data_IF_715426486385
#
_entry.id   IF_715426486385
#
_cell.length_a   1.000
_cell.length_b   1.000
_cell.length_c   1.000
_cell.angle_alpha   90.00
_cell.angle_beta   90.00
_cell.angle_gamma   90.00
#
_symmetry.space_group_name_H-M   'P 1'
#
loop_
_entity.id
_entity.type
_entity.pdbx_description
1 polymer ?
#
# COMPACT_ATOMS: atom_id res chain seq x y z
N UNK A 1 -12.70 -7.01 33.95
CA UNK A 1 -14.29 -5.81 33.65
C UNK A 1 -13.93 -5.90 31.51
N UNK A 2 -14.78 -5.19 31.16
CA UNK A 2 -14.82 -5.12 29.96
C UNK A 2 -14.04 -3.28 29.89
N UNK A 3 -13.43 -2.84 28.93
CA UNK A 3 -13.03 -2.12 28.46
C UNK A 3 -13.94 -0.77 28.54
N UNK A 4 -14.04 0.21 28.64
CA UNK A 4 -15.07 1.13 29.22
C UNK A 4 -14.62 2.66 28.96
N UNK A 5 -13.39 2.75 27.64
CA UNK A 5 -13.07 3.82 27.36
C UNK A 5 -12.13 3.81 25.94
N UNK A 6 -12.20 4.64 25.16
CA UNK A 6 -11.20 4.81 23.94
C UNK A 6 -9.46 4.90 24.57
N UNK A 7 -9.19 4.50 23.89
CA UNK A 7 -7.19 5.12 23.93
C UNK A 7 -6.76 4.28 23.15
N UNK A 8 -5.41 4.38 23.29
CA UNK A 8 -3.71 3.18 22.84
C UNK A 8 -3.60 2.98 24.14
N UNK A 9 -3.11 1.23 24.39
CA UNK A 9 -3.17 1.03 25.07
C UNK A 9 -2.30 -0.23 25.12
N UNK A 10 -1.22 -0.94 26.05
CA UNK A 10 -0.68 -1.97 25.95
C UNK A 10 -1.74 -2.80 26.31
N UNK A 11 -1.36 -4.31 25.57
CA UNK A 11 -2.23 -5.49 25.99
C UNK A 11 -1.47 -7.06 25.96
N UNK A 12 -1.44 -7.56 26.43
CA UNK A 12 -1.55 -9.08 26.10
C UNK A 12 -2.58 -9.80 25.64
N UNK A 13 -2.35 -10.64 24.55
CA UNK A 13 -3.08 -11.80 23.94
C UNK A 13 -3.40 -12.71 25.14
N UNK A 14 -5.25 -13.16 25.58
CA UNK A 14 -5.00 -14.23 26.23
C UNK A 14 -5.57 -15.47 26.09
N UNK A 15 -6.86 -15.29 24.73
CA UNK A 15 -6.87 -16.47 24.36
C UNK A 15 -7.08 -15.98 22.62
N UNK A 16 -7.35 -16.98 21.75
CA UNK A 16 -7.09 -16.94 20.17
C UNK A 16 -7.74 -17.63 19.80
N UNK A 17 -8.65 -17.43 18.80
CA UNK A 17 -9.38 -18.54 18.17
C UNK A 17 -10.28 -17.78 16.76
N UNK A 18 -9.98 -18.66 16.05
CA UNK A 18 -11.01 -18.44 14.61
C UNK A 18 -12.03 -18.78 14.55
N UNK A 19 -12.52 -17.99 13.67
CA UNK A 19 -13.86 -18.57 13.24
C UNK A 19 -14.88 -17.09 12.29
N UNK A 20 -16.07 -16.98 11.78
CA UNK A 20 -16.21 -16.49 10.82
C UNK A 20 -17.41 -15.46 11.21
N UNK A 21 -17.54 -14.42 10.77
CA UNK A 21 -17.78 -13.39 10.52
C UNK A 21 -19.83 -14.23 10.57
N UNK A 22 -20.76 -13.07 11.29
CA UNK A 22 -22.00 -13.63 11.40
C UNK A 22 -22.54 -13.50 10.01
N UNK A 23 -22.55 -12.18 9.55
CA UNK A 23 -23.28 -11.69 8.27
C UNK A 23 -22.79 -11.94 6.69
N UNK A 24 -21.39 -12.18 6.73
CA UNK A 24 -20.77 -12.83 5.41
C UNK A 24 -20.06 -13.79 5.02
N UNK A 25 -19.86 -14.83 6.66
CA UNK A 25 -19.19 -15.95 6.84
C UNK A 25 -17.81 -16.02 6.36
N UNK A 26 -16.91 -14.30 6.20
CA UNK A 26 -15.84 -14.12 6.21
C UNK A 26 -14.49 -14.71 7.87
N UNK A 27 -13.43 -15.21 6.93
CA UNK A 27 -12.75 -15.79 8.09
C UNK A 27 -12.50 -14.62 8.84
N UNK A 28 -12.02 -14.81 10.33
CA UNK A 28 -11.62 -14.06 11.15
C UNK A 28 -10.93 -14.64 12.38
N UNK A 29 -9.95 -13.75 12.94
CA UNK A 29 -9.33 -14.25 14.00
C UNK A 29 -9.57 -13.39 14.92
N UNK A 30 -10.30 -13.39 16.43
CA UNK A 30 -10.94 -13.09 17.19
C UNK A 30 -10.26 -13.80 18.26
N UNK A 31 -9.58 -12.55 19.40
CA UNK A 31 -8.44 -12.14 20.22
C UNK A 31 -8.85 -11.50 21.59
N UNK A 32 -8.94 -12.17 22.56
CA UNK A 32 -9.15 -11.34 23.79
C UNK A 32 -7.86 -10.86 24.02
N UNK A 33 -7.85 -9.37 24.76
CA UNK A 33 -6.73 -8.91 25.20
C UNK A 33 -7.04 -8.63 26.36
N UNK A 34 -6.14 -8.35 26.87
CA UNK A 34 -6.42 -8.33 28.49
C UNK A 34 -5.10 -7.06 28.74
N UNK A 35 -5.33 -5.58 29.58
CA UNK A 35 -4.73 -4.17 29.10
C UNK A 35 -4.30 -4.30 30.08
N UNK A 36 -2.88 -3.48 30.22
CA UNK A 36 -2.06 -3.73 31.57
C UNK A 36 -1.35 -1.61 31.26
N UNK A 37 -1.20 -1.30 30.27
CA UNK A 37 -0.90 -0.11 30.30
C UNK A 37 -1.63 0.67 29.18
N UNK A 38 -2.00 1.91 29.61
CA UNK A 38 -2.87 3.21 29.11
C UNK A 38 -1.94 4.01 28.20
N UNK A 39 -1.73 4.79 26.98
CA UNK A 39 -1.29 5.98 27.00
C UNK A 39 -2.16 7.18 27.21
N UNK A 40 -1.19 8.27 27.87
CA UNK A 40 -1.39 9.51 28.63
C UNK A 40 -0.58 10.65 28.11
N UNK A 41 -0.68 11.58 28.08
CA UNK A 41 0.62 12.77 27.44
C UNK A 41 1.93 12.50 28.11
N UNK A 42 2.38 11.79 26.91
CA UNK A 42 3.83 11.74 27.32
C UNK A 42 4.25 10.79 27.96
N UNK A 43 3.64 9.90 28.51
CA UNK A 43 3.67 8.71 29.16
C UNK A 43 2.42 7.66 29.29
N UNK A 44 3.06 6.11 29.48
CA UNK A 44 2.10 5.19 29.68
C UNK A 44 2.08 4.99 31.18
N UNK A 45 0.51 4.84 31.58
CA UNK A 45 0.12 4.53 32.62
C UNK A 45 -0.34 3.31 33.10
N UNK A 46 0.19 2.46 34.08
CA UNK A 46 -0.22 1.07 34.59
C UNK A 46 -1.78 1.12 35.22
N UNK A 47 -2.51 0.25 33.86
CA UNK A 47 -3.71 0.20 34.30
C UNK A 47 -4.24 -1.07 34.63
N UNK A 48 -3.01 -2.27 34.77
CA UNK A 48 -3.93 -3.47 34.93
C UNK A 48 -4.28 -4.08 36.95
N UNK A 49 -4.35 -2.91 37.50
CA UNK A 49 -5.57 -3.11 38.22
C UNK A 49 -6.90 -2.92 38.32
N UNK A 50 -7.14 -2.41 37.04
CA UNK A 50 -8.00 -2.69 36.43
C UNK A 50 -8.91 -3.84 36.24
N UNK A 51 -8.18 -4.63 35.57
CA UNK A 51 -8.19 -5.61 35.10
C UNK A 51 -9.01 -5.81 33.94
N UNK A 52 -8.74 -5.07 32.64
CA UNK A 52 -9.48 -4.41 31.63
C UNK A 52 -9.30 -5.49 30.72
N UNK A 53 -10.40 -5.92 30.13
CA UNK A 53 -10.47 -6.77 28.99
C UNK A 53 -11.36 -6.12 27.19
N UNK A 54 -10.93 -6.70 26.66
CA UNK A 54 -11.35 -6.42 25.12
C UNK A 54 -11.04 -7.60 24.13
N UNK A 55 -11.86 -7.87 23.85
CA UNK A 55 -12.30 -9.03 22.74
C UNK A 55 -12.09 -7.88 21.14
N UNK A 56 -10.76 -8.11 20.34
CA UNK A 56 -10.79 -7.63 19.17
C UNK A 56 -10.90 -8.74 17.97
N UNK A 57 -12.42 -8.62 17.02
CA UNK A 57 -11.95 -8.93 15.70
C UNK A 57 -11.41 -9.25 14.33
N UNK A 58 -10.39 -9.21 13.90
CA UNK A 58 -9.77 -9.47 13.02
C UNK A 58 -9.94 -10.03 11.60
N UNK A 59 -10.60 -9.91 10.49
CA UNK A 59 -11.18 -10.36 9.36
C UNK A 59 -9.73 -10.24 8.50
N UNK A 60 -9.45 -11.37 8.67
CA UNK A 60 -8.86 -11.67 7.10
C UNK A 60 -8.72 -11.82 5.67
N UNK A 61 -10.60 -11.96 6.06
CA UNK A 61 -10.87 -11.23 4.20
C UNK A 61 -11.57 -10.42 4.11
N UNK A 62 -12.30 -10.03 2.65
CA UNK A 62 -12.47 -8.88 2.74
C UNK A 62 -14.28 -9.52 1.90
N UNK A 63 -15.35 -8.61 1.65
CA UNK A 63 -16.47 -9.07 1.57
C UNK A 63 -16.38 -9.49 0.00
N UNK A 64 -15.32 -9.42 -0.95
CA UNK A 64 -15.23 -9.87 -2.19
C UNK A 64 -14.44 -11.08 -2.01
N UNK A 65 -14.25 -11.58 -1.15
CA UNK A 65 -13.04 -12.70 -0.54
C UNK A 65 -11.84 -12.91 -1.13
N UNK A 66 -11.51 -11.77 -1.21
CA UNK A 66 -10.21 -11.29 -1.55
C UNK A 66 -9.42 -11.23 0.01
N UNK A 67 -8.06 -11.26 0.26
CA UNK A 67 -7.63 -11.26 1.61
C UNK A 67 -7.29 -9.70 1.74
N UNK A 68 -7.41 -9.46 3.01
CA UNK A 68 -7.19 -8.21 3.96
C UNK A 68 -6.16 -8.33 4.51
N UNK A 69 -5.14 -7.30 3.37
CA UNK A 69 -3.61 -7.66 3.43
C UNK A 69 -3.01 -6.60 4.54
N UNK A 70 -3.69 -5.47 5.12
CA UNK A 70 -3.51 -4.73 6.37
C UNK A 70 -3.73 -5.18 7.53
N UNK A 71 -5.19 -6.41 7.75
CA UNK A 71 -5.40 -6.92 9.03
C UNK A 71 -3.78 -8.17 9.16
N UNK A 72 -3.68 -8.73 8.12
CA UNK A 72 -2.66 -9.62 8.09
C UNK A 72 -1.72 -9.41 7.72
N UNK A 73 -0.62 -8.00 7.59
CA UNK A 73 0.10 -7.22 8.00
C UNK A 73 0.59 -7.43 9.41
N UNK A 74 -0.86 -6.54 9.76
CA UNK A 74 -0.46 -6.13 11.50
C UNK A 74 -0.43 -7.41 12.23
N UNK A 75 -1.33 -8.37 12.28
CA UNK A 75 -1.01 -9.64 12.76
C UNK A 75 0.11 -10.25 12.77
N UNK A 76 0.86 -10.15 11.32
CA UNK A 76 2.63 -10.70 11.36
C UNK A 76 3.58 -9.59 12.20
N UNK A 77 2.90 -8.52 12.15
CA UNK A 77 4.18 -7.55 12.68
C UNK A 77 3.90 -7.63 14.07
N UNK A 78 2.88 -7.99 14.40
CA UNK A 78 2.00 -7.43 15.73
C UNK A 78 2.51 -8.98 16.94
N UNK A 79 2.33 -10.25 16.02
CA UNK A 79 2.35 -11.86 16.71
C UNK A 79 3.36 -12.56 16.13
N UNK A 80 3.91 -12.14 15.41
CA UNK A 80 5.60 -12.84 14.70
C UNK A 80 5.18 -13.79 13.67
N UNK A 81 3.23 -14.06 13.07
CA UNK A 81 2.97 -14.73 12.45
C UNK A 81 3.68 -14.92 10.86
N UNK A 82 3.63 -16.13 10.38
CA UNK A 82 4.26 -15.70 8.84
C UNK A 82 3.06 -15.46 7.94
N UNK A 83 1.92 -15.82 8.51
CA UNK A 83 0.62 -15.19 7.07
C UNK A 83 0.12 -16.38 6.23
N UNK A 84 0.94 -17.47 6.63
CA UNK A 84 0.65 -18.97 5.85
C UNK A 84 -0.27 -19.64 6.15
N UNK A 85 -0.60 -19.73 7.73
CA UNK A 85 -1.60 -20.73 7.84
C UNK A 85 -2.12 -19.98 9.52
N UNK A 86 -3.74 -19.50 9.28
CA UNK A 86 -4.00 -18.47 10.34
C UNK A 86 -4.32 -19.01 11.51
N UNK A 87 -4.46 -20.89 11.38
CA UNK A 87 -4.61 -22.01 12.58
C UNK A 87 -3.26 -21.77 13.83
N UNK A 88 -2.38 -21.33 12.74
CA UNK A 88 -1.03 -21.42 13.64
C UNK A 88 -0.80 -20.74 14.64
N UNK A 89 -2.01 -19.51 14.83
CA UNK A 89 -2.00 -18.21 15.62
C UNK A 89 -3.07 -18.63 17.49
N UNK A 90 -3.75 -19.49 16.50
CA UNK A 90 -4.58 -20.78 17.48
C UNK A 90 -3.99 -21.79 18.40
N UNK A 91 -2.65 -22.25 17.88
CA UNK A 91 -2.28 -23.55 18.28
C UNK A 91 -1.14 -22.89 19.10
N UNK A 92 -0.36 -21.59 18.60
CA UNK A 92 0.51 -20.76 19.64
C UNK A 92 -0.23 -20.01 20.83
N UNK A 93 -1.38 -19.72 20.76
CA UNK A 93 -2.02 -18.80 21.85
C UNK A 93 -1.22 -18.51 23.62
N UNK A 94 -0.68 -19.91 23.94
CA UNK A 94 0.09 -19.81 25.01
C UNK A 94 1.07 -19.02 24.96
N UNK A 95 1.72 -19.16 23.62
CA UNK A 95 3.25 -18.53 23.24
C UNK A 95 2.93 -17.39 23.56
N UNK A 96 2.22 -16.67 22.65
CA UNK A 96 1.42 -15.39 22.28
C UNK A 96 0.88 -14.70 23.80
N UNK A 97 0.65 -15.42 25.04
CA UNK A 97 0.31 -14.88 25.81
C UNK A 97 0.85 -13.87 26.54
N UNK A 98 2.18 -14.16 26.28
CA UNK A 98 3.17 -13.55 27.08
C UNK A 98 4.11 -12.87 26.36
N UNK A 99 3.73 -12.36 25.13
CA UNK A 99 4.21 -11.31 23.95
C UNK A 99 3.36 -10.21 23.82
N UNK A 100 3.38 -9.03 24.38
CA UNK A 100 2.92 -7.82 24.65
C UNK A 100 2.77 -7.17 23.27
N UNK A 101 1.65 -6.58 23.04
CA UNK A 101 1.05 -5.79 21.94
C UNK A 101 0.27 -4.33 22.00
N UNK A 102 0.23 -3.86 20.99
CA UNK A 102 -0.42 -2.73 21.43
C UNK A 102 -1.48 -2.38 20.50
N UNK A 103 -2.89 -1.87 21.27
CA UNK A 103 -4.27 -1.77 20.99
C UNK A 103 -4.55 -0.53 20.95
N UNK A 104 -5.48 0.03 19.78
CA UNK A 104 -6.01 1.22 19.81
C UNK A 104 -7.64 1.14 20.00
N UNK A 105 -7.98 1.67 21.03
CA UNK A 105 -9.42 1.19 21.23
C UNK A 105 -10.19 2.62 20.67
N UNK A 106 -11.69 2.44 20.17
CA UNK A 106 -12.02 3.21 19.58
C UNK A 106 -14.09 2.78 19.11
N UNK A 107 -14.82 3.98 19.91
CA UNK A 107 -16.39 3.97 19.54
C UNK A 107 -16.31 3.38 18.12
N UNK A 108 -17.35 2.60 17.87
CA UNK A 108 -17.96 2.26 16.57
C UNK A 108 -18.97 2.45 16.54
N UNK A 109 -20.18 3.11 16.04
CA UNK A 109 -21.46 3.07 15.80
C UNK A 109 -21.80 2.65 14.99
N UNK A 110 -22.50 1.31 15.08
CA UNK A 110 -23.40 0.36 14.23
C UNK A 110 -25.01 0.20 14.23
N UNK A 111 -25.50 1.06 13.44
CA UNK A 111 -27.07 0.73 14.07
C UNK A 111 -27.71 1.48 15.31
N UNK A 112 -26.64 2.40 15.05
CA UNK A 112 -27.82 3.32 16.31
C UNK A 112 -27.08 2.69 17.39
N UNK A 113 -25.77 1.98 17.74
CA UNK A 113 -25.52 1.44 18.53
C UNK A 113 -23.98 1.79 18.74
N UNK A 114 -23.63 2.47 20.02
CA UNK A 114 -22.01 2.49 20.05
C UNK A 114 -21.12 1.41 20.76
N UNK A 115 -20.13 0.64 20.63
CA UNK A 115 -19.56 -0.18 20.76
C UNK A 115 -18.40 0.31 20.83
N UNK A 116 -17.86 0.03 21.75
CA UNK A 116 -15.81 -0.05 21.88
C UNK A 116 -15.37 -1.24 21.26
N UNK A 117 -14.68 -1.05 20.40
CA UNK A 117 -13.67 -1.84 19.48
C UNK A 117 -12.46 -1.81 19.57
N UNK A 118 -11.64 -3.08 19.18
CA UNK A 118 -10.25 -3.04 18.82
C UNK A 118 -10.12 -2.54 17.45
N UNK A 119 -9.92 -0.82 16.95
CA UNK A 119 -9.95 -0.37 15.61
C UNK A 119 -8.19 -1.01 15.05
N UNK A 120 -7.40 -1.04 15.89
CA UNK A 120 -5.90 -1.47 15.16
C UNK A 120 -5.31 -2.48 16.02
N UNK A 121 -4.43 -2.87 15.90
CA UNK A 121 -3.18 -4.10 16.40
C UNK A 121 -1.82 -3.53 16.02
N UNK A 122 -1.00 -3.59 16.48
CA UNK A 122 0.23 -3.11 16.53
C UNK A 122 1.62 -3.48 16.99
N UNK A 123 2.25 -3.79 16.95
CA UNK A 123 3.58 -4.23 17.74
C UNK A 123 3.78 -3.55 18.65
N UNK A 124 4.11 -4.30 19.95
CA UNK A 124 4.61 -3.38 21.09
C UNK A 124 5.61 -2.33 21.09
N UNK A 125 5.25 -0.80 21.35
CA UNK A 125 6.39 -0.23 21.81
C UNK A 125 6.30 0.90 19.86
N UNK A 126 5.05 0.44 19.46
CA UNK A 126 4.76 1.34 18.26
C UNK A 126 4.72 2.35 18.32
N UNK A 127 5.14 3.91 18.22
CA UNK A 127 4.98 4.99 18.52
C UNK A 127 4.42 5.33 17.24
N UNK A 128 2.71 5.61 17.42
CA UNK A 128 1.80 5.51 15.67
C UNK A 128 2.17 6.14 14.50
N UNK A 129 2.04 5.73 14.06
CA UNK A 129 2.70 6.35 12.48
C UNK A 129 3.72 7.35 12.27
N UNK A 130 4.99 7.43 12.54
CA UNK A 130 5.71 8.03 12.31
C UNK A 130 5.64 8.69 10.56
N UNK A 131 5.13 9.98 10.55
CA UNK A 131 5.01 10.41 9.60
C UNK A 131 6.37 10.22 8.33
N UNK A 132 6.39 8.98 7.77
CA UNK A 132 7.74 8.66 7.16
C UNK A 132 7.98 9.76 6.29
N UNK A 133 8.88 10.34 6.84
CA UNK A 133 10.24 11.42 6.07
C UNK A 133 10.39 10.74 5.12
N UNK A 134 10.51 11.15 3.79
CA UNK A 134 10.87 11.09 2.73
C UNK A 134 13.22 11.37 3.35
N UNK A 135 13.67 9.83 2.54
CA UNK A 135 14.42 9.58 2.51
C UNK A 135 15.28 10.74 1.82
N UNK A 136 16.60 10.48 1.28
CA UNK A 136 17.69 11.42 0.45
C UNK A 136 16.81 10.78 -0.78
N UNK A 137 16.90 9.60 -1.36
CA UNK A 137 16.47 9.07 -2.00
C UNK A 137 15.00 9.58 -3.03
N UNK A 138 14.53 9.14 -2.27
CA UNK A 138 13.13 9.69 -2.75
C UNK A 138 13.14 11.53 -2.80
N UNK A 139 13.78 11.96 -2.20
CA UNK A 139 13.71 13.79 -1.86
C UNK A 139 14.38 13.82 -3.10
N UNK A 140 15.61 13.54 -4.00
CA UNK A 140 16.30 13.40 -5.31
C UNK A 140 14.77 13.23 -6.40
N UNK A 141 14.56 11.83 -5.93
CA UNK A 141 13.77 11.25 -6.77
C UNK A 141 12.53 12.14 -7.81
N UNK A 142 11.31 12.55 -6.28
CA UNK A 142 10.48 14.06 -5.96
C UNK A 142 11.39 15.48 -7.08
N UNK A 143 12.46 15.62 -5.85
CA UNK A 143 12.57 17.20 -6.87
C UNK A 143 13.20 16.80 -8.25
N UNK A 144 13.79 15.77 -9.02
CA UNK A 144 13.54 15.56 -10.33
C UNK A 144 12.41 15.79 -11.51
N UNK A 145 11.44 15.16 -10.78
CA UNK A 145 10.41 14.67 -11.14
C UNK A 145 9.49 16.03 -11.35
N UNK A 146 9.16 16.76 -10.22
CA UNK A 146 8.49 17.68 -9.84
C UNK A 146 8.60 18.79 -9.55
N UNK A 147 10.60 19.27 -9.50
CA UNK A 147 10.94 20.34 -8.61
C UNK A 147 10.47 21.34 -10.42
N UNK A 148 10.84 21.31 -11.18
CA UNK A 148 10.14 21.95 -12.27
C UNK A 148 9.09 22.43 -12.22
N UNK A 149 8.20 21.71 -11.87
CA UNK A 149 6.03 22.22 -11.87
C UNK A 149 6.01 22.95 -10.57
N UNK A 150 7.01 22.57 -9.23
CA UNK A 150 6.61 23.21 -8.33
C UNK A 150 6.90 25.07 -8.27
N UNK A 151 8.13 24.96 -9.24
CA UNK A 151 8.60 25.82 -9.56
C UNK A 151 8.09 27.46 -10.10
N UNK A 152 7.73 26.64 -10.98
CA UNK A 152 6.78 27.51 -11.97
C UNK A 152 5.56 27.26 -11.39
N UNK A 153 5.19 26.88 -10.39
CA UNK A 153 3.43 27.11 -9.85
C UNK A 153 3.96 28.03 -8.73
N UNK A 154 5.00 28.29 -8.19
CA UNK A 154 5.34 29.13 -7.20
C UNK A 154 5.72 30.77 -7.48
N UNK A 155 5.75 31.10 -9.40
CA UNK A 155 5.74 32.26 -9.71
C UNK A 155 7.25 32.58 -10.26
N UNK A 156 8.31 31.55 -10.05
CA UNK A 156 9.87 32.01 -9.91
C UNK A 156 10.20 32.16 -10.92
N UNK A 157 10.52 33.32 -11.81
CA UNK A 157 11.51 33.43 -12.83
C UNK A 157 12.37 32.92 -13.44
N UNK A 158 12.54 31.76 -14.15
CA UNK A 158 13.74 30.63 -14.14
C UNK A 158 15.22 31.39 -14.07
N UNK A 159 15.99 31.31 -13.63
CA UNK A 159 17.15 32.30 -13.03
C UNK A 159 17.64 31.84 -14.32
N UNK A 160 18.91 33.00 -14.94
CA UNK A 160 19.42 32.92 -16.26
C UNK A 160 20.76 31.73 -16.65
N UNK A 161 20.55 31.26 -17.81
CA UNK A 161 21.44 30.04 -17.36
C UNK A 161 22.87 30.83 -17.12
N UNK A 162 23.48 29.83 -16.73
CA UNK A 162 25.09 30.43 -16.38
C UNK A 162 25.75 30.23 -17.47
N UNK A 163 26.13 31.34 -18.31
CA UNK A 163 26.97 31.58 -19.36
C UNK A 163 28.02 30.61 -19.79
N UNK A 164 28.17 29.60 -20.77
CA UNK A 164 29.58 29.16 -20.34
C UNK A 164 30.42 29.40 -20.68
N UNK A 165 31.54 29.39 -19.09
CA UNK A 165 32.74 29.44 -19.23
C UNK A 165 33.76 28.32 -20.06
N UNK A 166 34.19 28.89 -21.21
CA UNK A 166 35.76 27.91 -21.08
C UNK A 166 35.57 26.71 -22.03
N UNK A 167 35.91 26.57 -23.26
CA UNK A 167 36.89 25.30 -24.28
C UNK A 167 37.55 24.79 -23.06
N UNK A 168 37.67 23.53 -22.71
CA UNK A 168 39.30 22.91 -22.06
C UNK A 168 39.90 22.54 -23.20
N UNK A 169 41.32 22.57 -23.34
CA UNK A 169 42.19 22.22 -24.51
C UNK A 169 42.46 20.74 -25.03
N UNK A 170 42.49 20.28 -26.29
CA UNK A 170 42.42 19.36 -26.45
C UNK A 170 43.30 18.32 -25.98
N UNK A 171 43.04 17.24 -25.23
CA UNK A 171 43.93 15.73 -25.01
C UNK A 171 44.44 14.80 -26.12
N UNK A 172 45.30 14.33 -26.32
CA UNK A 172 45.91 13.79 -27.08
C UNK A 172 45.30 12.35 -27.20
N UNK A 173 45.05 11.93 -28.47
CA UNK A 173 44.40 10.63 -28.78
C UNK A 173 45.70 9.35 -28.10
N UNK A 174 44.64 8.94 -26.98
CA UNK A 174 45.16 7.60 -26.68
C UNK A 174 45.25 6.17 -27.94
N UNK A 175 46.05 5.14 -28.20
CA UNK A 175 45.51 3.92 -29.25
C UNK A 175 44.68 2.94 -28.50
N UNK A 176 43.58 2.91 -29.64
CA UNK A 176 42.76 1.16 -29.62
C UNK A 176 42.93 0.66 -29.09
N UNK A 177 42.03 -0.37 -28.45
CA UNK A 177 42.54 -1.58 -27.89
C UNK A 177 41.30 -2.58 -28.96
N UNK A 178 41.99 -3.55 -29.30
CA UNK A 178 41.38 -4.46 -30.45
C UNK A 178 39.99 -4.70 -30.07
N UNK A 179 39.37 -4.90 -31.49
CA UNK A 179 37.81 -4.95 -31.60
C UNK A 179 37.27 -6.52 -30.95
N UNK A 180 36.43 -6.37 -30.21
CA UNK A 180 35.16 -7.18 -30.07
C UNK A 180 34.28 -7.15 -30.88
N UNK A 181 33.39 -8.29 -31.16
CA UNK A 181 32.60 -8.48 -32.28
C UNK A 181 31.53 -7.91 -32.12
N UNK A 182 30.87 -7.46 -33.16
CA UNK A 182 29.70 -6.54 -33.19
C UNK A 182 28.65 -7.40 -32.50
N UNK A 183 27.53 -6.61 -31.74
CA UNK A 183 26.22 -6.76 -31.59
C UNK A 183 25.79 -6.30 -32.89
N UNK A 184 24.51 -6.67 -33.72
CA UNK A 184 24.03 -6.27 -34.55
C UNK A 184 22.87 -5.35 -34.76
N UNK A 185 22.60 -4.85 -35.83
CA UNK A 185 22.00 -3.61 -36.08
C UNK A 185 20.60 -2.99 -35.31
N UNK A 186 20.23 -1.82 -35.76
CA UNK A 186 19.30 -1.27 -34.94
C UNK A 186 18.27 -1.46 -35.22
N UNK A 187 17.58 -2.26 -34.28
CA UNK A 187 15.76 -2.06 -34.26
C UNK A 187 15.20 -1.19 -33.92
N UNK A 188 14.04 -0.64 -34.36
CA UNK A 188 13.14 0.54 -34.60
C UNK A 188 12.84 1.22 -33.25
N UNK A 189 12.40 2.25 -32.86
CA UNK A 189 12.03 3.21 -31.37
C UNK A 189 10.60 2.37 -31.68
N UNK A 190 10.97 1.52 -30.55
CA UNK A 190 10.06 0.90 -29.97
C UNK A 190 9.59 2.19 -29.13
N UNK A 191 8.55 2.67 -29.04
CA UNK A 191 7.53 3.32 -27.79
C UNK A 191 7.37 2.72 -26.74
N UNK A 192 8.08 3.25 -25.33
CA UNK A 192 8.12 2.43 -24.67
C UNK A 192 6.88 3.29 -23.73
N UNK A 193 6.13 3.07 -22.73
CA UNK A 193 5.07 3.76 -22.24
C UNK A 193 4.93 2.87 -20.95
N UNK A 194 4.55 3.53 -19.79
CA UNK A 194 4.40 2.75 -18.47
C UNK A 194 2.62 2.87 -18.41
N UNK A 195 2.44 1.58 -17.46
CA UNK A 195 0.91 1.42 -16.71
C UNK A 195 0.26 2.99 -17.10
N UNK A 196 0.84 3.82 -16.00
CA UNK A 196 -0.09 4.58 -15.95
C UNK A 196 -0.10 6.08 -16.72
N UNK A 197 0.46 6.07 -17.81
CA UNK A 197 0.44 6.60 -19.00
C UNK A 197 -0.82 5.92 -20.04
N UNK A 198 -0.80 4.32 -20.21
CA UNK A 198 -1.87 3.78 -20.63
C UNK A 198 -3.37 3.93 -19.55
N UNK A 199 -3.15 3.85 -18.28
CA UNK A 199 -4.75 4.13 -17.70
C UNK A 199 -4.93 5.82 -18.05
N UNK A 200 -3.76 6.61 -17.72
CA UNK A 200 -4.38 8.12 -18.04
C UNK A 200 -4.86 8.30 -18.91
N UNK A 201 -4.49 7.88 -20.05
CA UNK A 201 -5.50 7.35 -21.89
C UNK A 201 -6.54 6.99 -21.53
N UNK A 202 -7.02 6.06 -21.18
CA UNK A 202 -7.97 5.24 -21.42
C UNK A 202 -9.10 5.55 -20.13
N UNK A 203 -8.43 6.43 -19.04
CA UNK A 203 -9.63 7.04 -18.47
C UNK A 203 -10.08 8.85 -18.79
N UNK A 204 -8.93 9.27 -19.73
CA UNK A 204 -9.33 10.02 -20.56
C UNK A 204 -10.54 10.13 -21.80
N UNK A 205 -10.23 9.12 -22.21
CA UNK A 205 -11.64 9.00 -23.30
C UNK A 205 -12.25 7.97 -22.85
N UNK A 206 -12.45 7.36 -21.48
CA UNK A 206 -13.51 6.71 -20.85
C UNK A 206 -14.78 7.89 -20.22
N UNK A 207 -14.35 9.04 -19.34
CA UNK A 207 -14.75 10.03 -19.31
C UNK A 207 -15.11 11.22 -20.16
N UNK A 208 -14.79 10.65 -21.50
CA UNK A 208 -15.51 11.72 -22.09
C UNK A 208 -16.70 11.45 -22.33
N UNK A 209 -17.22 9.72 -22.39
CA UNK A 209 -18.07 9.22 -22.96
C UNK A 209 -19.35 9.42 -21.76
N UNK A 210 -20.46 9.82 -21.63
CA UNK A 210 -21.70 10.00 -20.85
C UNK A 210 -22.51 8.96 -20.83
N UNK A 211 -22.34 8.39 -18.72
CA UNK A 211 -23.45 7.60 -18.61
C UNK A 211 -22.40 6.64 -17.73
N UNK A 212 -21.09 6.01 -17.79
CA UNK A 212 -19.99 5.51 -17.54
C UNK A 212 -19.86 5.74 -15.54
N UNK A 213 -20.12 4.25 -14.98
CA UNK A 213 -19.40 4.71 -13.68
C UNK A 213 -18.14 3.83 -13.27
N UNK A 214 -17.28 3.88 -12.19
CA UNK A 214 -16.50 3.64 -11.80
C UNK A 214 -16.06 1.96 -12.19
N UNK A 215 -17.59 1.30 -11.61
CA UNK A 215 -16.95 -0.32 -11.71
C UNK A 215 -17.16 -0.71 -13.29
N UNK A 216 -17.74 0.12 -13.85
CA UNK A 216 -17.63 0.12 -15.50
C UNK A 216 -16.91 -0.06 -16.19
N UNK A 217 -15.81 1.45 -16.08
CA UNK A 217 -14.79 1.27 -16.30
C UNK A 217 -13.61 0.53 -15.72
N UNK A 218 -13.64 0.07 -14.51
CA UNK A 218 -12.02 -0.98 -14.07
C UNK A 218 -12.82 -1.96 -15.23
N UNK A 219 -14.08 -2.83 -15.14
CA UNK A 219 -14.53 -3.64 -16.17
C UNK A 219 -14.10 -3.57 -17.44
N UNK A 220 -14.29 -2.25 -18.14
CA UNK A 220 -13.44 -2.48 -19.16
C UNK A 220 -12.14 -2.56 -19.60
N UNK A 221 -11.88 -1.75 -18.68
CA UNK A 221 -10.11 -1.87 -18.42
C UNK A 221 -9.41 -3.42 -18.80
N UNK A 222 -9.57 -4.07 -17.73
CA UNK A 222 -9.62 -5.56 -17.75
C UNK A 222 -10.03 -6.26 -18.96
N UNK A 223 -11.19 -5.73 -19.19
CA UNK A 223 -11.76 -6.13 -20.59
C UNK A 223 -11.11 -6.34 -21.43
N UNK A 224 -9.97 -5.34 -21.86
CA UNK A 224 -9.33 -4.58 -23.37
C UNK A 224 -7.81 -5.69 -22.67
N UNK A 225 -7.46 -5.31 -21.52
CA UNK A 225 -6.24 -6.17 -21.21
C UNK A 225 -5.76 -7.54 -21.69
N UNK A 226 -6.97 -7.95 -21.06
CA UNK A 226 -7.53 -9.65 -21.52
C UNK A 226 -7.64 -10.23 -23.05
N UNK A 227 -7.91 -9.09 -23.70
CA UNK A 227 -7.91 -9.39 -24.98
C UNK A 227 -6.75 -8.90 -25.99
N UNK A 228 -6.09 -8.01 -25.41
CA UNK A 228 -4.98 -7.60 -26.08
C UNK A 228 -3.84 -8.35 -25.19
N UNK A 229 -3.26 -8.65 -23.97
CA UNK A 229 -3.13 -10.06 -23.44
C UNK A 229 -3.38 -10.84 -23.15
N UNK A 230 -4.14 -11.99 -23.85
CA UNK A 230 -4.30 -13.38 -23.17
C UNK A 230 -3.33 -14.43 -22.59
N UNK A 231 -3.86 -14.56 -21.47
CA UNK A 231 -2.79 -15.09 -20.36
C UNK A 231 -1.42 -13.94 -19.37
N UNK A 232 -1.82 -13.22 -19.90
CA UNK A 232 -0.80 -11.94 -19.05
C UNK A 232 -1.63 -11.51 -17.91
N UNK A 233 -1.07 -10.92 -17.13
CA UNK A 233 -1.55 -10.10 -16.01
C UNK A 233 -0.66 -8.58 -15.98
N UNK A 234 -1.44 -7.74 -15.59
CA UNK A 234 -0.66 -6.58 -15.65
C UNK A 234 0.42 -5.88 -15.34
N UNK A 235 0.68 -6.82 -13.75
CA UNK A 235 2.47 -6.86 -13.56
C UNK A 235 3.31 -7.54 -14.57
N UNK A 236 2.79 -8.35 -15.77
CA UNK A 236 3.45 -8.96 -16.19
C UNK A 236 3.91 -8.47 -17.40
N UNK A 237 3.33 -7.45 -17.87
CA UNK A 237 3.17 -6.40 -18.91
C UNK A 237 4.65 -5.98 -19.16
N UNK A 238 5.43 -5.94 -20.23
CA UNK A 238 6.68 -5.14 -20.17
C UNK A 238 6.72 -3.59 -21.11
N UNK A 239 7.40 -2.50 -20.33
CA UNK A 239 6.99 -1.29 -21.49
C UNK A 239 6.33 -1.10 -22.97
N UNK A 240 7.20 -1.93 -23.68
CA UNK A 240 6.44 -1.99 -25.01
C UNK A 240 5.09 -2.28 -24.84
N UNK A 241 4.64 -3.13 -24.36
CA UNK A 241 3.18 -4.21 -24.06
C UNK A 241 1.88 -2.97 -23.49
N UNK A 242 2.77 -2.08 -22.76
CA UNK A 242 2.09 -0.61 -22.32
C UNK A 242 1.85 -0.05 -23.27
N UNK A 243 2.90 0.31 -24.34
CA UNK A 243 2.62 1.62 -25.36
C UNK A 243 1.98 0.68 -26.35
N UNK A 244 1.41 -0.62 -26.65
CA UNK A 244 0.27 -1.18 -27.10
C UNK A 244 -0.98 -0.68 -26.29
N UNK A 245 -0.86 -1.03 -25.44
CA UNK A 245 -2.22 -0.54 -24.35
C UNK A 245 -2.57 1.10 -24.50
N UNK A 246 -1.53 1.61 -24.22
CA UNK A 246 -1.95 2.93 -24.84
C UNK A 246 -2.27 3.70 -26.07
N UNK A 247 -2.13 2.82 -26.76
CA UNK A 247 -2.30 3.06 -28.25
C UNK A 247 -3.78 2.43 -29.05
N UNK A 248 -3.76 1.22 -28.03
CA UNK A 248 -5.40 0.42 -28.55
C UNK A 248 -6.00 0.41 -27.82
N UNK A 249 -6.19 0.54 -26.32
CA UNK A 249 -7.40 0.72 -25.77
C UNK A 249 -8.35 1.67 -25.26
N UNK A 250 -7.64 3.45 -26.14
CA UNK A 250 -8.97 4.01 -26.05
C UNK A 250 -10.04 3.61 -27.22
N UNK A 251 -9.64 3.02 -28.17
CA UNK A 251 -10.55 3.02 -29.65
C UNK A 251 -11.19 1.64 -29.15
N UNK A 252 -10.93 0.75 -28.33
CA UNK A 252 -12.16 -0.03 -27.37
C UNK A 252 -12.78 -0.29 -26.34
N UNK A 253 -12.83 1.28 -26.38
CA UNK A 253 -13.80 1.44 -25.05
C UNK A 253 -15.03 1.14 -25.91
N UNK A 254 -16.41 0.80 -24.59
CA UNK A 254 -17.89 0.09 -25.30
C UNK A 254 -18.32 1.64 -24.56
N UNK A 255 -19.68 1.98 -25.36
CA UNK A 255 -20.68 2.64 -25.00
C UNK A 255 -21.51 2.14 -24.17
N UNK A 256 -21.76 3.34 -22.80
CA UNK A 256 -22.71 2.31 -21.99
C UNK A 256 -24.68 2.57 -22.24
#
# INVERSE_FOLDING_TARGET
MLANREGLFHAYPVEIGLGETQQNKLLQVVIRYRLFEEAAPGEWQDCSGESLEITGYHVLEKKDHSLNEKTIESLKAALGWDGRDPFWLQDNAESLSQHPVQVKLAAEEYNGSVSLKVQFLNPYGSRGGTIPRADDQMRRTVGNRLGSKFRALAGGTPAPAPKPTGKPPAAAPKPQPPKAPAPSAPAATTQQATMEEAWGAFVKEYTSKPGGNDQDMQQQWFGILAELFPHKQPDQLAPHEWAVMLAEAPGKILPF
#
